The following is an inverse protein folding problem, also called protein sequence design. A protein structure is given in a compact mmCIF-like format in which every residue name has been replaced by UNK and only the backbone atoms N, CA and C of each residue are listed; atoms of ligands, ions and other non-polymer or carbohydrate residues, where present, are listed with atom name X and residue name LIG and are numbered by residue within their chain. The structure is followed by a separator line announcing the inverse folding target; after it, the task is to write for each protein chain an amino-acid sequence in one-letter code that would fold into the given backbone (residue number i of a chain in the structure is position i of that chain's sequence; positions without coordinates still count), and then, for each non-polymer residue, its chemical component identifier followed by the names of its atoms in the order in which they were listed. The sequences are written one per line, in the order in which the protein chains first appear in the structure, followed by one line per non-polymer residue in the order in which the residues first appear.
data_IF_193204901910
#
_entry.id   IF_193204901910
#
_cell.length_a   1.000
_cell.length_b   1.000
_cell.length_c   1.000
_cell.angle_alpha   90.00
_cell.angle_beta   90.00
_cell.angle_gamma   90.00
#
_symmetry.space_group_name_H-M   'P 1'
#
loop_
_entity.id
_entity.type
_entity.pdbx_description
1 polymer ?
#
# COMPACT_ATOMS: atom_id res chain seq x y z
N UNK A 1 -15.28 -3.71 27.15
CA UNK A 1 -15.55 -5.01 27.26
C UNK A 1 -16.80 -4.98 26.54
N UNK A 2 -17.32 -4.94 24.97
CA UNK A 2 -18.32 -5.32 24.08
C UNK A 2 -17.96 -6.90 23.70
N UNK A 3 -18.70 -7.59 24.42
CA UNK A 3 -18.85 -8.76 23.91
C UNK A 3 -19.76 -9.33 22.72
N UNK A 4 -19.54 -9.81 21.34
CA UNK A 4 -19.85 -10.31 20.88
C UNK A 4 -20.04 -12.10 21.04
N UNK A 5 -21.06 -12.42 21.80
CA UNK A 5 -21.10 -13.70 22.12
C UNK A 5 -21.60 -13.52 21.01
N UNK A 6 -21.76 -15.05 20.28
CA UNK A 6 -22.59 -15.77 19.43
C UNK A 6 -23.71 -16.08 20.77
N UNK A 7 -24.84 -15.52 21.06
CA UNK A 7 -25.76 -16.02 21.64
C UNK A 7 -26.48 -17.16 21.09
N UNK A 8 -26.19 -18.13 21.71
CA UNK A 8 -27.10 -19.34 21.33
C UNK A 8 -28.33 -19.67 20.86
N UNK A 9 -29.36 -20.14 20.69
CA UNK A 9 -30.38 -20.08 20.28
C UNK A 9 -31.80 -20.28 21.17
N UNK A 10 -31.11 -20.54 22.25
CA UNK A 10 -31.56 -20.47 23.52
C UNK A 10 -31.84 -18.90 24.53
N UNK A 11 -30.63 -18.25 24.64
CA UNK A 11 -30.79 -16.88 25.07
C UNK A 11 -30.58 -15.55 24.49
N UNK A 12 -31.78 -15.77 23.02
CA UNK A 12 -32.03 -14.43 22.42
C UNK A 12 -33.02 -13.71 23.29
N UNK A 13 -33.03 -12.41 23.23
CA UNK A 13 -34.54 -11.67 23.97
C UNK A 13 -35.54 -11.69 22.91
N UNK A 14 -36.50 -11.91 23.68
CA UNK A 14 -37.54 -12.45 22.78
C UNK A 14 -38.28 -11.31 21.86
N UNK A 15 -37.66 -10.23 21.24
CA UNK A 15 -37.09 -9.37 20.08
C UNK A 15 -36.40 -9.14 19.41
N UNK A 16 -35.99 -10.54 19.72
CA UNK A 16 -34.48 -10.51 18.15
C UNK A 16 -34.41 -10.81 17.37
N UNK A 17 -34.99 -10.41 16.12
CA UNK A 17 -35.20 -10.26 14.45
C UNK A 17 -33.93 -11.54 13.87
N UNK A 18 -34.33 -12.28 13.55
CA UNK A 18 -33.37 -12.99 12.74
C UNK A 18 -33.12 -12.36 11.23
N UNK A 19 -31.54 -11.92 11.41
CA UNK A 19 -31.60 -11.02 10.13
C UNK A 19 -30.39 -11.70 9.50
N UNK A 20 -30.18 -11.89 8.32
CA UNK A 20 -28.89 -12.34 7.56
C UNK A 20 -27.84 -11.24 7.58
N UNK A 21 -26.49 -12.18 7.48
CA UNK A 21 -25.06 -10.99 7.89
C UNK A 21 -25.25 -9.89 6.56
N UNK A 22 -25.68 -10.02 5.75
CA UNK A 22 -25.90 -9.12 4.81
C UNK A 22 -26.61 -7.70 5.08
N UNK A 23 -28.25 -8.27 5.32
CA UNK A 23 -28.76 -7.34 5.76
C UNK A 23 -28.66 -6.51 7.38
N UNK A 24 -27.58 -7.04 7.93
CA UNK A 24 -26.49 -6.69 9.22
C UNK A 24 -26.02 -5.79 8.89
N UNK A 25 -25.10 -5.89 7.75
CA UNK A 25 -24.32 -5.25 7.16
C UNK A 25 -24.58 -3.79 6.64
N UNK A 26 -26.10 -4.01 5.87
CA UNK A 26 -26.77 -2.87 5.20
C UNK A 26 -27.36 -2.55 6.51
N UNK A 27 -27.87 -2.72 7.77
CA UNK A 27 -28.65 -1.96 8.69
C UNK A 27 -27.25 -1.22 9.26
N UNK A 28 -25.90 -1.59 9.80
CA UNK A 28 -25.28 -1.06 10.27
C UNK A 28 -24.66 -0.06 9.61
N UNK A 29 -24.23 -0.21 8.14
CA UNK A 29 -24.23 0.70 7.16
C UNK A 29 -25.11 2.07 7.33
N UNK A 30 -26.82 1.50 7.32
CA UNK A 30 -27.34 2.83 7.57
C UNK A 30 -27.29 3.98 8.77
N UNK A 31 -26.96 3.48 9.84
CA UNK A 31 -27.15 3.51 11.28
C UNK A 31 -26.04 4.71 11.32
N UNK A 32 -24.82 4.33 10.46
CA UNK A 32 -23.39 4.63 10.65
C UNK A 32 -24.18 6.23 9.64
N UNK A 33 -24.32 6.19 8.22
CA UNK A 33 -24.81 7.07 7.29
C UNK A 33 -25.66 8.54 8.05
N UNK A 34 -26.68 7.05 8.77
CA UNK A 34 -27.73 8.16 9.40
C UNK A 34 -27.61 9.42 10.73
N UNK A 35 -26.22 8.69 11.50
CA UNK A 35 -25.49 9.53 12.61
C UNK A 35 -25.80 11.01 12.55
N UNK A 36 -26.39 11.17 14.09
CA UNK A 36 -26.83 12.86 14.37
C UNK A 36 -25.62 13.45 13.83
N UNK A 37 -24.91 13.68 14.51
CA UNK A 37 -23.39 14.35 14.25
C UNK A 37 -22.60 13.64 13.76
N UNK A 38 -22.25 13.89 12.31
CA UNK A 38 -21.12 13.42 11.55
C UNK A 38 -19.62 13.38 11.68
N UNK A 39 -19.45 14.18 12.51
CA UNK A 39 -18.59 14.63 13.55
C UNK A 39 -17.77 13.52 14.13
N UNK A 40 -18.84 12.75 15.21
CA UNK A 40 -18.78 11.24 15.86
C UNK A 40 -18.55 10.47 15.10
N UNK A 41 -18.30 10.21 13.57
CA UNK A 41 -18.23 8.97 13.01
C UNK A 41 -17.07 9.47 11.75
N UNK A 42 -16.29 10.18 12.04
CA UNK A 42 -15.62 11.24 10.75
C UNK A 42 -14.46 10.19 10.70
N UNK A 43 -14.03 9.52 11.75
CA UNK A 43 -12.80 8.79 11.43
C UNK A 43 -13.74 7.05 10.79
N UNK A 44 -14.44 6.73 11.37
CA UNK A 44 -15.05 5.66 10.85
C UNK A 44 -15.16 5.51 9.73
N UNK A 45 -16.13 7.18 8.39
CA UNK A 45 -16.33 6.91 6.90
C UNK A 45 -14.79 7.38 6.44
N UNK A 46 -14.27 7.87 7.43
CA UNK A 46 -12.85 8.67 6.55
C UNK A 46 -11.75 8.09 6.73
N UNK A 47 -11.72 7.41 7.63
CA UNK A 47 -10.42 6.93 8.24
C UNK A 47 -9.58 6.00 7.01
N UNK A 48 -9.98 5.79 5.96
CA UNK A 48 -9.14 4.74 5.29
C UNK A 48 -8.43 5.80 3.94
N UNK A 49 -9.06 7.10 3.71
CA UNK A 49 -8.59 7.93 3.00
C UNK A 49 -7.38 8.99 4.01
N UNK A 50 -7.64 8.97 5.05
CA UNK A 50 -6.70 9.52 6.20
C UNK A 50 -5.72 8.49 5.93
N UNK A 51 -5.46 7.74 5.87
CA UNK A 51 -4.15 6.62 6.27
C UNK A 51 -3.87 7.09 5.02
N UNK A 52 -4.71 6.44 4.01
CA UNK A 52 -4.23 6.59 2.39
C UNK A 52 -3.07 8.19 2.31
N UNK A 53 -3.62 8.46 2.73
CA UNK A 53 -2.87 10.18 2.72
C UNK A 53 -1.71 9.93 3.31
N UNK A 54 -1.73 9.99 4.46
CA UNK A 54 -0.48 9.82 5.20
C UNK A 54 0.86 8.95 4.82
N UNK A 55 -0.14 7.62 4.03
CA UNK A 55 1.45 6.65 3.74
C UNK A 55 1.52 7.35 2.23
N UNK A 56 0.90 8.11 1.39
CA UNK A 56 1.09 8.72 0.52
C UNK A 56 2.14 9.75 0.28
N UNK A 57 2.05 10.28 1.54
CA UNK A 57 3.08 11.39 1.97
C UNK A 57 4.40 11.25 2.31
N UNK A 58 4.06 10.30 3.62
CA UNK A 58 5.53 9.44 4.02
C UNK A 58 6.15 9.06 2.85
N UNK A 59 5.87 8.16 1.69
CA UNK A 59 6.16 6.98 0.79
C UNK A 59 6.99 8.28 -0.50
N UNK A 60 6.31 9.58 -0.63
CA UNK A 60 6.78 10.09 -1.19
C UNK A 60 8.03 11.07 -0.47
N UNK A 61 7.96 11.22 0.89
CA UNK A 61 9.23 12.05 1.03
C UNK A 61 10.21 10.90 1.32
N UNK A 62 10.01 9.91 1.88
CA UNK A 62 11.18 8.73 1.88
C UNK A 62 11.73 8.34 0.72
N UNK A 63 10.75 8.20 -0.06
CA UNK A 63 11.02 7.89 -1.39
C UNK A 63 12.08 8.84 -2.56
N UNK A 64 11.54 10.37 -2.27
CA UNK A 64 12.79 11.84 -2.20
C UNK A 64 13.99 11.14 -2.08
N UNK A 65 14.22 11.53 -0.66
CA UNK A 65 15.06 11.23 0.19
C UNK A 65 16.54 10.45 -0.45
N UNK A 66 15.52 8.96 -0.15
CA UNK A 66 16.20 7.60 -0.62
C UNK A 66 16.85 7.60 -1.85
N UNK A 67 16.27 8.39 -2.71
CA UNK A 67 16.61 8.39 -4.40
C UNK A 67 17.65 9.74 -4.76
N UNK A 68 17.17 10.68 -3.95
CA UNK A 68 18.34 11.80 -4.10
C UNK A 68 19.85 11.44 -3.15
N UNK A 69 19.83 10.70 -2.24
CA UNK A 69 21.06 10.07 -1.70
C UNK A 69 21.91 8.94 -2.67
N UNK A 70 20.78 7.99 -3.10
CA UNK A 70 21.11 7.03 -4.35
C UNK A 70 21.86 7.86 -5.52
N UNK A 71 20.96 8.79 -5.89
CA UNK A 71 21.85 9.53 -7.15
C UNK A 71 22.79 9.80 -7.13
N UNK A 72 23.55 11.02 -5.48
CA UNK A 72 24.41 11.48 -5.57
C UNK A 72 25.24 10.20 -5.80
N UNK A 73 25.45 9.39 -5.12
CA UNK A 73 26.56 8.42 -4.46
C UNK A 73 26.48 7.46 -5.90
N UNK A 74 25.92 7.56 -6.94
CA UNK A 74 26.07 7.20 -8.29
C UNK A 74 26.73 7.92 -8.95
N UNK A 75 26.07 9.11 -9.33
CA UNK A 75 26.88 9.86 -10.13
C UNK A 75 28.20 10.39 -9.67
N UNK A 76 28.95 10.48 -8.18
CA UNK A 76 30.23 10.77 -7.83
C UNK A 76 30.92 9.09 -8.40
N UNK A 77 30.64 8.42 -7.83
CA UNK A 77 31.37 6.88 -7.96
C UNK A 77 31.43 6.34 -9.38
N UNK A 78 30.00 6.96 -10.46
CA UNK A 78 30.01 6.32 -11.60
C UNK A 78 31.03 7.87 -12.06
N UNK A 79 31.14 8.72 -12.26
CA UNK A 79 32.63 9.53 -12.44
C UNK A 79 33.68 9.18 -12.35
N UNK A 80 33.96 9.23 -11.13
CA UNK A 80 35.14 8.38 -10.39
C UNK A 80 35.62 7.02 -11.38
N UNK A 81 34.96 6.46 -11.42
CA UNK A 81 35.25 4.95 -12.01
C UNK A 81 34.60 4.60 -13.92
N UNK A 82 34.17 5.75 -14.12
CA UNK A 82 33.78 5.59 -15.50
C UNK A 82 32.95 4.16 -16.23
N UNK A 83 32.08 3.96 -15.20
CA UNK A 83 31.57 2.83 -15.57
C UNK A 83 30.14 3.75 -15.62
N UNK A 84 29.36 3.81 -17.35
CA UNK A 84 28.09 3.98 -17.54
C UNK A 84 27.01 2.76 -17.39
N UNK A 85 26.56 2.74 -16.54
CA UNK A 85 25.12 1.81 -16.40
C UNK A 85 24.45 2.01 -17.73
N UNK A 86 23.63 1.19 -18.28
CA UNK A 86 22.68 1.61 -19.40
C UNK A 86 21.46 2.51 -18.36
N UNK A 87 20.71 3.07 -19.16
CA UNK A 87 19.78 4.21 -18.70
C UNK A 87 18.53 3.51 -18.35
N UNK A 88 17.90 2.48 -18.90
CA UNK A 88 17.07 1.89 -18.94
C UNK A 88 17.21 0.40 -17.84
N UNK A 89 18.42 0.07 -17.70
CA UNK A 89 18.49 -0.89 -16.45
C UNK A 89 18.51 -0.26 -15.30
N UNK A 90 18.58 0.89 -14.46
CA UNK A 90 18.73 1.49 -13.70
C UNK A 90 17.02 2.05 -14.05
N UNK A 91 16.25 2.39 -14.82
CA UNK A 91 14.87 2.63 -14.54
C UNK A 91 13.74 1.55 -14.53
N UNK A 92 14.34 0.54 -15.16
CA UNK A 92 13.46 -0.88 -14.68
C UNK A 92 13.96 -1.69 -13.48
N UNK A 93 15.18 -1.58 -12.70
CA UNK A 93 15.48 -1.73 -11.17
C UNK A 93 14.71 -0.84 -10.51
N UNK A 94 14.67 0.03 -10.62
CA UNK A 94 13.69 0.97 -9.90
C UNK A 94 13.09 0.76 -9.80
N UNK A 95 12.23 0.65 -10.83
CA UNK A 95 10.24 0.50 -11.23
C UNK A 95 10.52 -1.22 -10.68
N UNK A 96 11.27 -1.66 -10.20
CA UNK A 96 11.01 -2.95 -9.48
C UNK A 96 10.81 -2.87 -8.00
N UNK A 97 12.29 -1.60 -7.80
CA UNK A 97 11.86 -1.77 -5.91
C UNK A 97 10.88 -1.09 -5.40
N UNK A 98 10.19 -0.16 -6.41
CA UNK A 98 8.97 0.64 -5.97
C UNK A 98 7.77 -0.14 -6.51
N UNK A 99 7.27 -1.38 -7.11
CA UNK A 99 6.59 -2.08 -7.02
C UNK A 99 6.51 -3.35 -5.73
N UNK A 100 7.77 -3.71 -5.35
CA UNK A 100 7.92 -4.16 -4.15
C UNK A 100 7.44 -3.42 -3.03
N UNK A 101 8.15 -2.75 -2.89
CA UNK A 101 8.53 -1.72 -1.64
C UNK A 101 6.65 -1.19 -1.57
N UNK A 102 5.99 -0.82 -2.05
CA UNK A 102 4.89 0.01 -2.63
C UNK A 102 3.47 -0.69 -2.77
N UNK A 103 4.18 -1.65 -3.46
CA UNK A 103 2.48 -2.35 -3.02
C UNK A 103 2.56 -3.95 -3.06
N UNK A 104 3.37 -4.65 -2.96
CA UNK A 104 3.78 -6.15 -2.23
C UNK A 104 3.73 -6.18 -1.11
N UNK A 105 4.71 -5.41 -0.38
CA UNK A 105 4.95 -5.53 0.73
C UNK A 105 3.84 -5.34 1.86
N UNK A 106 3.37 -3.57 1.57
CA UNK A 106 2.20 -3.64 2.39
C UNK A 106 0.69 -4.20 2.36
N UNK A 107 0.78 -4.93 1.11
CA UNK A 107 -0.49 -5.95 1.13
C UNK A 107 -0.33 -7.25 1.77
N UNK A 108 0.77 -7.83 1.80
CA UNK A 108 1.25 -8.41 2.43
C UNK A 108 1.31 -8.58 4.54
N UNK A 109 2.23 -7.41 4.39
CA UNK A 109 1.97 -6.99 5.94
C UNK A 109 1.08 -6.53 6.77
N UNK A 110 0.47 -6.08 5.62
CA UNK A 110 -1.04 -5.20 6.18
C UNK A 110 -2.29 -6.57 6.37
N UNK A 111 -2.30 -7.44 5.62
CA UNK A 111 -3.37 -8.00 5.66
C UNK A 111 -3.04 -8.78 7.32
N UNK A 112 -1.60 -9.48 7.07
CA UNK A 112 -0.97 -10.03 8.25
C UNK A 112 -1.46 -9.55 9.65
N UNK A 113 -1.23 -8.07 9.42
CA UNK A 113 -1.27 -6.98 10.24
C UNK A 113 -3.13 -6.95 10.62
N UNK A 114 -3.83 -6.74 10.26
CA UNK A 114 -5.45 -6.90 10.11
C UNK A 114 -5.52 -8.00 10.95
N UNK A 115 -4.99 -9.34 10.33
CA UNK A 115 -5.67 -10.72 10.70
C UNK A 115 -5.18 -10.97 12.43
N UNK A 116 -4.16 -10.42 12.50
CA UNK A 116 -3.41 -10.90 14.11
C UNK A 116 -4.19 -9.56 14.58
N UNK A 117 -4.66 -8.47 14.99
CA UNK A 117 -5.49 -7.35 15.87
C UNK A 117 -6.60 -8.12 15.38
N UNK A 118 -7.61 -8.88 14.39
CA UNK A 118 -8.69 -9.28 14.81
C UNK A 118 -8.91 -10.35 15.55
N UNK A 119 -7.61 -11.02 15.75
CA UNK A 119 -7.42 -12.01 16.69
C UNK A 119 -7.19 -11.65 17.67
N UNK A 120 -6.35 -10.42 18.12
CA UNK A 120 -5.94 -9.89 19.08
C UNK A 120 -7.57 -9.52 19.98
N UNK A 121 -8.63 -8.75 19.54
CA UNK A 121 -9.70 -7.91 19.69
C UNK A 121 -11.01 -9.02 19.26
N UNK A 122 -10.62 -10.42 19.16
CA UNK A 122 -11.59 -11.49 18.79
C UNK A 122 -12.63 -10.57 18.09
N UNK A 123 -12.60 -9.43 16.92
CA UNK A 123 -13.57 -9.41 16.34
C UNK A 123 -14.07 -9.85 14.93
N UNK A 124 -13.33 -11.43 14.60
CA UNK A 124 -13.39 -12.24 13.55
C UNK A 124 -13.04 -13.50 13.73
N UNK A 125 -13.58 -14.52 13.27
CA UNK A 125 -13.00 -15.74 13.33
C UNK A 125 -12.07 -15.72 12.54
N UNK A 126 -10.89 -16.14 12.73
CA UNK A 126 -9.65 -16.31 11.51
C UNK A 126 -9.47 -17.96 11.55
N UNK A 127 -9.38 -18.22 10.34
CA UNK A 127 -8.95 -20.00 10.63
C UNK A 127 -7.63 -20.27 10.64
N UNK A 128 -7.16 -20.88 11.73
CA UNK A 128 -6.06 -21.58 12.12
C UNK A 128 -4.67 -21.42 11.01
N UNK A 129 -4.04 -21.52 10.80
CA UNK A 129 -3.22 -22.69 9.72
C UNK A 129 -2.96 -23.55 10.06
N UNK A 130 -2.78 -24.28 11.76
CA UNK A 130 -1.79 -25.54 11.80
C UNK A 130 -3.23 -26.70 11.74
N UNK A 131 -4.71 -26.01 11.54
CA UNK A 131 -5.49 -27.01 11.55
C UNK A 131 -6.16 -26.94 10.39
N UNK A 132 -6.08 -25.77 9.56
CA UNK A 132 -6.99 -25.94 8.40
C UNK A 132 -6.28 -25.29 7.54
N UNK A 133 -5.39 -25.65 6.69
CA UNK A 133 -4.55 -25.05 5.67
C UNK A 133 -5.45 -24.21 4.46
N UNK A 134 -6.50 -25.14 3.93
CA UNK A 134 -7.14 -24.92 3.03
C UNK A 134 -8.36 -24.05 2.78
N UNK A 135 -8.95 -24.15 4.36
CA UNK A 135 -9.82 -23.38 5.15
C UNK A 135 -8.91 -21.67 4.41
N UNK A 136 -7.98 -21.74 4.94
CA UNK A 136 -6.70 -20.57 5.57
C UNK A 136 -6.68 -19.69 3.90
N UNK A 137 -6.51 -20.55 3.32
CA UNK A 137 -5.81 -20.03 1.69
C UNK A 137 -7.27 -19.77 0.93
N UNK A 138 -8.01 -19.98 1.10
CA UNK A 138 -9.41 -19.82 0.59
C UNK A 138 -10.09 -18.45 1.07
N UNK A 139 -9.98 -18.37 2.47
CA UNK A 139 -9.89 -17.66 3.20
C UNK A 139 -9.72 -16.05 2.23
N UNK A 140 -8.28 -16.09 2.53
CA UNK A 140 -7.28 -15.13 1.78
C UNK A 140 -7.41 -15.05 0.49
N UNK A 141 -7.56 -15.82 -0.23
CA UNK A 141 -7.62 -16.03 -1.62
C UNK A 141 -9.47 -15.07 -2.42
N UNK A 142 -9.99 -15.22 -1.13
CA UNK A 142 -11.75 -14.74 -1.02
C UNK A 142 -11.71 -13.14 -1.14
N UNK A 143 -10.67 -12.78 -0.19
CA UNK A 143 -10.15 -11.34 0.08
C UNK A 143 -10.08 -10.74 -1.42
N UNK A 144 -8.82 -11.40 -1.44
CA UNK A 144 -8.27 -10.72 -3.00
C UNK A 144 -9.14 -10.82 -4.13
N UNK A 145 -9.88 -11.67 -4.22
CA UNK A 145 -10.88 -11.29 -5.85
C UNK A 145 -11.42 -10.20 -5.27
N UNK A 146 -12.34 -10.60 -3.82
CA UNK A 146 -13.52 -9.57 -4.04
C UNK A 146 -12.71 -8.19 -3.73
N UNK A 147 -11.16 -7.95 -3.64
CA UNK A 147 -10.68 -6.79 -4.24
C UNK A 147 -9.71 -6.35 -5.49
N UNK A 148 -9.91 -7.47 -5.93
CA UNK A 148 -9.04 -7.54 -7.56
C UNK A 148 -9.01 -6.17 -8.18
N UNK A 149 -10.08 -5.68 -8.41
CA UNK A 149 -10.37 -4.08 -9.61
C UNK A 149 -9.31 -2.82 -8.97
N UNK A 150 -9.54 -3.39 -7.04
CA UNK A 150 -9.10 -2.17 -6.80
C UNK A 150 -7.86 -2.21 -6.77
N UNK A 151 -6.88 -3.55 -6.75
CA UNK A 151 -5.78 -4.00 -6.42
C UNK A 151 -4.98 -3.82 -8.12
N UNK A 152 -5.74 -4.06 -8.91
CA UNK A 152 -5.15 -3.38 -10.55
C UNK A 152 -5.08 -2.21 -10.59
N UNK A 153 -5.77 -1.47 -10.00
CA UNK A 153 -6.28 -0.03 -10.34
C UNK A 153 -4.80 1.01 -9.51
N UNK A 154 -4.82 0.22 -8.28
CA UNK A 154 -3.61 0.38 -7.81
C UNK A 154 -1.97 0.37 -8.01
N UNK A 155 -1.93 -1.24 -8.89
CA UNK A 155 -0.88 -2.02 -9.40
C UNK A 155 -0.46 -0.61 -10.74
N UNK A 156 -1.56 -0.33 -11.85
CA UNK A 156 -1.44 0.25 -12.73
C UNK A 156 -1.03 2.35 -12.29
N UNK A 157 -1.27 2.29 -11.34
CA UNK A 157 -0.75 3.82 -10.71
C UNK A 157 0.23 3.52 -10.23
N UNK A 158 1.16 2.67 -9.39
CA UNK A 158 2.09 2.43 -9.01
C UNK A 158 3.43 2.22 -9.99
N UNK A 159 2.94 1.33 -11.30
CA UNK A 159 3.55 1.35 -12.73
C UNK A 159 3.92 2.29 -13.16
N UNK A 160 2.78 3.33 -13.55
CA UNK A 160 2.72 4.77 -13.74
C UNK A 160 3.50 6.08 -13.47
N UNK A 161 3.61 5.54 -12.28
CA UNK A 161 4.17 6.70 -11.06
C UNK A 161 6.24 6.18 -11.19
N UNK A 162 6.17 4.97 -11.28
CA UNK A 162 7.87 3.70 -11.05
C UNK A 162 8.20 4.37 -12.57
N UNK A 163 7.60 4.50 -13.59
CA UNK A 163 8.46 5.07 -15.40
C UNK A 163 8.50 6.64 -14.74
N UNK A 164 7.29 7.46 -14.63
CA UNK A 164 7.35 8.91 -14.49
C UNK A 164 9.09 9.26 -13.64
N UNK A 165 9.01 8.55 -12.20
CA UNK A 165 10.06 9.78 -11.44
C UNK A 165 11.33 9.15 -11.98
N UNK A 166 11.84 7.68 -12.56
CA UNK A 166 13.27 7.63 -13.14
C UNK A 166 13.53 8.69 -14.68
N UNK A 167 12.10 9.00 -15.10
CA UNK A 167 12.16 9.66 -16.86
C UNK A 167 12.38 10.61 -16.03
N UNK A 168 11.96 11.54 -15.26
CA UNK A 168 12.19 12.88 -14.79
C UNK A 168 13.59 12.83 -14.51
N UNK A 169 14.11 11.90 -13.63
CA UNK A 169 15.62 11.68 -13.02
C UNK A 169 16.12 11.50 -14.43
N UNK A 170 16.39 10.43 -15.23
CA UNK A 170 17.21 11.05 -16.36
C UNK A 170 17.11 11.71 -17.41
N UNK A 171 16.32 12.50 -17.84
CA UNK A 171 16.24 14.00 -18.08
C UNK A 171 17.26 14.96 -17.58
N UNK A 172 16.89 14.88 -16.28
CA UNK A 172 18.25 15.69 -15.40
C UNK A 172 19.55 15.25 -15.43
N UNK A 173 19.71 14.36 -15.66
CA UNK A 173 21.09 13.17 -15.79
C UNK A 173 21.74 13.72 -16.92
N UNK A 174 21.06 13.90 -18.22
CA UNK A 174 21.49 13.90 -19.45
C UNK A 174 22.04 15.56 -19.48
N UNK A 175 21.39 16.29 -18.86
CA UNK A 175 21.86 17.60 -18.97
C UNK A 175 23.10 17.88 -18.05
N UNK A 176 23.43 17.51 -16.68
CA UNK A 176 24.79 17.22 -15.85
C UNK A 176 25.17 16.67 -16.38
N UNK A 177 25.37 15.20 -17.42
CA UNK A 177 26.85 14.77 -18.66
C UNK A 177 27.40 15.68 -19.23
N UNK A 178 26.70 16.40 -20.05
CA UNK A 178 26.31 17.45 -21.30
C UNK A 178 27.33 18.79 -20.92
N UNK A 179 27.23 18.95 -19.60
CA UNK A 179 28.10 20.29 -18.74
C UNK A 179 29.49 19.53 -18.63
N UNK A 180 29.40 18.35 -18.30
CA UNK A 180 30.90 18.00 -17.78
C UNK A 180 31.73 17.52 -18.88
N UNK A 181 31.13 17.43 -19.57
CA UNK A 181 31.91 16.50 -21.33
C UNK A 181 32.28 18.31 -22.17
N UNK A 182 31.24 19.25 -21.77
CA UNK A 182 32.06 21.04 -21.94
C UNK A 182 32.96 20.95 -21.34
N UNK A 183 32.95 20.88 -20.22
CA UNK A 183 34.12 21.87 -19.37
C UNK A 183 35.40 20.89 -19.55
N UNK A 184 35.31 19.56 -19.65
CA UNK A 184 36.72 18.96 -20.11
C UNK A 184 36.60 18.98 -21.34
N UNK A 185 35.91 19.33 -22.71
CA UNK A 185 36.80 20.29 -23.62
C UNK A 185 37.62 21.26 -23.64
N UNK A 186 36.80 21.92 -22.56
CA UNK A 186 37.56 22.97 -22.55
C UNK A 186 38.81 23.41 -21.75
N UNK A 187 39.45 22.04 -20.58
CA UNK A 187 40.33 22.36 -20.24
C UNK A 187 41.38 21.78 -20.91
N UNK A 188 41.18 20.48 -21.91
CA UNK A 188 42.01 20.16 -23.26
C UNK A 188 42.76 21.31 -24.10
N UNK A 189 41.80 22.12 -24.21
CA UNK A 189 42.66 23.43 -25.16
C UNK A 189 43.53 24.72 -24.38
#
# INVERSE_FOLDING_TARGET
MIIHTVVGEKNLPPNAVKMTEEEVLKHQTNLVNKWRYSSDVFFLKNGHYIAAGFTALGSFIITKHILKKIKLYRVLNNVLVMKMDCPLCLQLRNSLYQIITGVMYPSVTGTILISLSAIINKSMDIPSLKNDHKRFFQFYKNIFKSGALKFHGIITGHVLLALFLPYMQSLELQNIMDIVRMAESSNNQ
#
